data_IF_112679804777
#
_entry.id   IF_112679804777
#
_cell.length_a   1.000
_cell.length_b   1.000
_cell.length_c   1.000
_cell.angle_alpha   90.00
_cell.angle_beta   90.00
_cell.angle_gamma   90.00
#
_symmetry.space_group_name_H-M   'P 1'
#
loop_
_entity.id
_entity.type
_entity.pdbx_description
1 polymer ?
#
# COMPACT_ATOMS: atom_id res chain seq x y z
N UNK A 1 -1.40 -6.11 -29.59
CA UNK A 1 -2.07 -5.29 -29.76
C UNK A 1 -3.33 -5.82 -29.61
N UNK A 2 -3.94 -6.88 -29.87
CA UNK A 2 -5.46 -7.45 -29.49
C UNK A 2 -5.75 -7.38 -28.42
N UNK A 3 -4.81 -7.79 -27.24
CA UNK A 3 -5.38 -7.69 -25.97
C UNK A 3 -5.34 -6.19 -25.32
N UNK A 4 -4.37 -5.20 -25.48
CA UNK A 4 -4.64 -3.84 -25.09
C UNK A 4 -5.78 -3.03 -25.37
N UNK A 5 -6.12 -3.48 -27.08
CA UNK A 5 -7.25 -2.70 -27.49
C UNK A 5 -8.54 -3.34 -26.96
N UNK A 6 -8.75 -4.94 -26.50
CA UNK A 6 -10.15 -5.05 -25.62
C UNK A 6 -9.90 -5.02 -24.18
N UNK A 7 -9.09 -4.35 -23.91
CA UNK A 7 -8.92 -3.91 -22.58
C UNK A 7 -9.41 -2.35 -22.35
N UNK A 8 -8.82 -1.56 -23.32
CA UNK A 8 -9.36 -0.21 -23.55
C UNK A 8 -10.91 0.02 -23.78
N UNK A 9 -11.22 -0.89 -24.88
CA UNK A 9 -12.78 -0.90 -25.21
C UNK A 9 -13.83 -1.24 -23.87
N UNK A 10 -13.11 -2.07 -23.10
CA UNK A 10 -13.84 -2.64 -21.97
C UNK A 10 -14.42 -1.84 -20.36
N UNK A 11 -12.83 -0.81 -20.88
CA UNK A 11 -13.17 -0.09 -19.21
C UNK A 11 -13.27 1.82 -20.12
N UNK A 12 -14.36 2.19 -18.58
CA UNK A 12 -14.78 3.34 -18.65
C UNK A 12 -13.41 4.39 -18.48
N UNK A 13 -12.49 4.16 -17.44
CA UNK A 13 -11.06 4.93 -17.25
C UNK A 13 -10.35 4.14 -17.48
N UNK A 14 -8.92 4.97 -17.20
CA UNK A 14 -8.19 4.72 -17.14
C UNK A 14 -7.12 5.12 -16.18
N UNK A 15 -6.20 4.53 -15.16
CA UNK A 15 -5.16 4.94 -14.70
C UNK A 15 -3.78 5.95 -15.56
N UNK A 16 -3.63 7.15 -15.12
CA UNK A 16 -2.80 7.38 -15.64
C UNK A 16 -1.54 7.97 -14.97
N UNK A 17 -0.39 7.69 -14.96
CA UNK A 17 0.93 7.93 -14.38
C UNK A 17 1.97 8.91 -14.91
N UNK A 18 2.34 9.70 -14.17
CA UNK A 18 2.99 11.23 -14.67
C UNK A 18 3.81 11.32 -13.80
N UNK A 19 5.17 11.92 -14.35
CA UNK A 19 5.73 12.35 -13.21
C UNK A 19 5.89 13.77 -12.85
N UNK A 20 5.82 14.33 -11.21
CA UNK A 20 5.70 15.35 -11.03
C UNK A 20 6.29 16.44 -11.65
N UNK A 21 6.74 17.56 -12.24
CA UNK A 21 7.65 18.54 -12.67
C UNK A 21 8.18 19.34 -11.88
N UNK A 22 7.99 19.48 -10.72
CA UNK A 22 8.65 19.58 -9.43
C UNK A 22 9.39 18.76 -8.63
N UNK A 23 8.57 18.23 -8.39
CA UNK A 23 8.97 17.22 -7.56
C UNK A 23 9.59 15.73 -7.60
N UNK A 24 9.27 15.49 -9.41
CA UNK A 24 9.95 14.16 -9.66
C UNK A 24 9.39 12.84 -9.40
N UNK A 25 8.22 13.29 -8.54
CA UNK A 25 7.50 12.07 -8.16
C UNK A 25 6.62 11.71 -8.89
N UNK A 26 6.20 10.12 -9.07
CA UNK A 26 4.97 9.76 -9.60
C UNK A 26 3.82 9.83 -9.11
N UNK A 27 2.82 10.69 -10.00
CA UNK A 27 1.39 10.87 -9.36
C UNK A 27 0.83 10.03 -10.92
N UNK A 28 -0.50 9.82 -10.19
CA UNK A 28 -1.93 9.02 -10.41
C UNK A 28 -2.92 9.45 -10.46
N UNK A 29 -3.91 9.40 -11.57
CA UNK A 29 -5.00 9.74 -11.49
C UNK A 29 -5.61 8.77 -12.68
N UNK A 30 -6.70 9.29 -11.66
CA UNK A 30 -7.92 8.37 -13.08
C UNK A 30 -8.46 9.49 -13.66
N UNK A 31 -8.49 9.14 -15.36
CA UNK A 31 -9.24 9.56 -16.16
C UNK A 31 -9.80 9.09 -17.02
N UNK A 32 -11.21 9.54 -18.01
CA UNK A 32 -11.74 9.40 -18.80
C UNK A 32 -10.92 9.44 -20.41
N UNK A 33 -11.07 8.72 -21.07
CA UNK A 33 -10.22 8.24 -22.24
C UNK A 33 -11.61 7.86 -23.24
N UNK A 34 -11.07 7.69 -24.54
CA UNK A 34 -11.47 7.76 -25.74
C UNK A 34 -10.27 6.89 -27.16
N UNK A 35 -10.57 5.73 -27.71
CA UNK A 35 -9.07 5.24 -27.91
C UNK A 35 -9.87 5.76 -29.40
N UNK A 36 -8.07 6.09 -29.97
CA UNK A 36 -7.67 6.20 -31.30
C UNK A 36 -6.83 5.21 -31.87
N UNK A 37 -6.09 5.79 -33.04
CA UNK A 37 -5.41 5.19 -34.23
C UNK A 37 -3.89 4.76 -33.63
N UNK A 38 -3.30 3.97 -32.38
CA UNK A 38 -2.26 4.01 -31.94
C UNK A 38 -2.01 4.79 -30.70
N UNK A 39 -3.30 5.43 -30.09
CA UNK A 39 -2.83 6.12 -28.34
C UNK A 39 -4.35 6.25 -28.78
N UNK A 40 -4.92 7.19 -27.38
CA UNK A 40 -5.88 7.50 -27.12
C UNK A 40 -5.77 8.83 -26.53
N UNK A 41 -6.85 9.82 -26.47
CA UNK A 41 -7.49 10.59 -25.93
C UNK A 41 -7.51 10.98 -24.59
N UNK A 42 -7.53 11.83 -24.17
CA UNK A 42 -8.00 12.30 -22.28
C UNK A 42 -7.84 13.93 -22.61
N UNK A 43 -9.07 14.23 -21.47
CA UNK A 43 -9.26 15.87 -21.57
C UNK A 43 -9.98 16.05 -20.08
N UNK A 44 -8.43 17.18 -19.86
CA UNK A 44 -8.28 17.95 -18.50
C UNK A 44 -9.65 18.77 -18.12
N UNK A 45 -9.85 18.08 -16.61
CA UNK A 45 -11.23 18.81 -16.31
C UNK A 45 -11.04 20.67 -15.80
N UNK A 46 -9.86 21.13 -16.36
CA UNK A 46 -9.39 22.73 -16.24
C UNK A 46 -8.07 23.20 -16.73
N UNK A 47 -8.36 24.62 -17.21
CA UNK A 47 -6.83 25.10 -17.60
C UNK A 47 -5.61 24.55 -16.63
N UNK A 48 -5.69 24.28 -15.75
CA UNK A 48 -4.23 24.18 -14.15
C UNK A 48 -4.38 22.42 -14.36
N UNK A 49 -5.11 21.66 -14.76
CA UNK A 49 -5.06 20.27 -14.21
C UNK A 49 -3.33 19.82 -13.94
N UNK A 50 -3.03 19.74 -13.32
CA UNK A 50 -1.67 19.33 -12.75
C UNK A 50 -1.04 18.39 -13.57
N UNK A 51 -2.00 17.20 -13.29
CA UNK A 51 -1.57 15.64 -14.16
C UNK A 51 -1.27 16.48 -15.59
N UNK A 52 -1.78 17.12 -16.35
CA UNK A 52 -1.99 17.59 -17.42
C UNK A 52 -0.44 18.21 -17.99
N UNK A 53 0.17 19.28 -17.01
CA UNK A 53 0.87 19.60 -17.38
C UNK A 53 2.75 19.13 -16.89
N UNK A 54 2.16 17.85 -15.69
CA UNK A 54 3.13 17.03 -15.75
C UNK A 54 3.30 16.01 -16.81
N UNK A 55 2.13 16.11 -17.23
CA UNK A 55 2.41 14.62 -18.73
C UNK A 55 2.87 15.55 -19.31
N UNK A 56 2.79 16.46 -20.28
CA UNK A 56 3.38 17.44 -21.11
C UNK A 56 4.94 18.53 -21.02
N UNK A 57 5.32 18.07 -19.27
CA UNK A 57 6.72 18.46 -19.00
C UNK A 57 7.72 17.35 -19.30
N UNK A 58 7.08 16.09 -19.01
CA UNK A 58 8.17 15.08 -19.24
C UNK A 58 8.03 13.98 -20.59
N UNK A 59 6.75 14.29 -21.27
CA UNK A 59 6.62 13.64 -22.48
C UNK A 59 6.44 12.20 -22.33
N UNK A 60 6.58 11.66 -21.01
CA UNK A 60 6.66 10.41 -20.73
C UNK A 60 5.55 9.88 -20.02
N UNK A 61 4.60 9.12 -19.65
CA UNK A 61 3.88 8.89 -19.20
C UNK A 61 3.47 7.10 -19.50
N UNK A 62 2.69 6.65 -18.73
CA UNK A 62 2.32 5.52 -18.48
C UNK A 62 0.65 5.26 -18.26
N UNK A 63 -0.17 4.53 -19.26
CA UNK A 63 -0.97 4.51 -18.93
C UNK A 63 -1.59 2.52 -18.92
N UNK A 64 -2.26 3.24 -17.39
CA UNK A 64 -2.74 1.53 -16.76
C UNK A 64 -4.28 0.93 -16.73
N UNK A 65 -4.18 -0.17 -17.68
CA UNK A 65 -6.13 -0.74 -17.81
C UNK A 65 -6.03 -2.00 -17.49
N UNK A 66 -6.09 -2.09 -16.43
CA UNK A 66 -7.04 -3.60 -16.16
C UNK A 66 -5.67 -3.71 -15.38
N UNK A 67 -4.98 -5.04 -15.78
CA UNK A 67 -3.50 -5.57 -15.57
C UNK A 67 -2.68 -5.28 -16.90
N UNK A 68 -2.46 -4.08 -17.81
CA UNK A 68 -1.96 -3.63 -18.76
C UNK A 68 -1.51 -2.77 -17.93
N UNK A 69 0.30 -2.14 -18.50
CA UNK A 69 0.73 -1.03 -18.41
C UNK A 69 1.33 -0.33 -19.69
N UNK A 70 1.18 0.40 -20.35
CA UNK A 70 1.06 0.67 -21.64
C UNK A 70 1.99 2.32 -21.48
N UNK A 71 2.90 2.43 -21.87
CA UNK A 71 4.18 2.98 -21.82
C UNK A 71 3.72 4.08 -23.34
N UNK A 72 3.89 5.35 -22.57
CA UNK A 72 2.88 6.26 -23.79
C UNK A 72 3.48 7.79 -23.88
N UNK A 73 3.67 8.21 -25.46
CA UNK A 73 4.30 9.73 -25.14
C UNK A 73 3.18 10.76 -25.29
N UNK A 74 3.04 11.57 -24.68
CA UNK A 74 1.75 12.74 -24.21
C UNK A 74 2.37 14.01 -25.06
N UNK A 75 0.82 14.14 -25.88
CA UNK A 75 1.17 15.49 -26.90
C UNK A 75 -0.31 15.92 -26.84
N UNK A 76 0.24 17.42 -26.61
CA UNK A 76 -1.11 18.12 -26.84
C UNK A 76 -1.68 18.57 -28.31
N UNK A 77 -2.80 17.83 -27.86
CA UNK A 77 -3.42 17.98 -29.03
C UNK A 77 -4.36 19.12 -29.94
N UNK A 78 -4.17 19.11 -31.43
CA UNK A 78 -4.71 20.16 -31.90
C UNK A 78 -5.67 20.42 -31.84
N UNK A 79 -6.45 22.04 -32.01
CA UNK A 79 -7.66 22.69 -32.15
C UNK A 79 -8.34 21.91 -32.87
N UNK A 80 -8.11 21.02 -33.81
CA UNK A 80 -9.25 19.92 -34.86
C UNK A 80 -9.52 18.92 -34.31
N UNK A 81 -8.49 18.63 -33.46
CA UNK A 81 -8.57 17.29 -32.62
C UNK A 81 -9.38 17.12 -31.51
N UNK A 82 -9.26 18.48 -30.74
CA UNK A 82 -10.29 18.29 -29.90
C UNK A 82 -11.68 18.52 -29.91
N UNK A 83 -11.97 19.50 -30.99
CA UNK A 83 -13.65 19.16 -31.34
C UNK A 83 -13.83 17.66 -32.02
N UNK A 84 -13.14 16.84 -32.45
CA UNK A 84 -13.54 15.09 -32.57
C UNK A 84 -13.25 14.41 -31.77
N UNK A 85 -12.74 14.93 -30.58
CA UNK A 85 -12.40 13.88 -29.50
C UNK A 85 -13.90 14.41 -28.66
N UNK A 86 -14.43 15.46 -28.50
CA UNK A 86 -15.30 15.88 -28.03
C UNK A 86 -16.25 15.09 -28.46
N UNK A 87 -16.95 14.87 -29.38
CA UNK A 87 -17.45 13.82 -30.52
C UNK A 87 -17.53 12.60 -29.78
N UNK A 88 -16.02 11.93 -30.15
CA UNK A 88 -16.49 10.50 -29.24
C UNK A 88 -16.15 10.38 -27.97
N UNK A 89 -15.95 11.38 -26.82
CA UNK A 89 -16.62 11.52 -25.64
C UNK A 89 -17.53 11.63 -25.64
N UNK A 90 -18.57 12.47 -26.05
CA UNK A 90 -20.04 12.29 -26.10
C UNK A 90 -20.82 10.88 -26.07
N UNK A 91 -19.90 10.51 -27.48
CA UNK A 91 -20.90 8.92 -27.87
C UNK A 91 -20.39 7.83 -26.49
N UNK A 92 -19.66 8.15 -26.29
CA UNK A 92 -19.35 7.14 -25.24
C UNK A 92 -19.51 6.77 -23.65
N UNK A 93 -19.80 8.63 -23.09
CA UNK A 93 -20.12 8.79 -21.94
C UNK A 93 -21.40 9.67 -22.18
N UNK A 94 -21.73 10.52 -22.69
CA UNK A 94 -23.01 11.08 -23.09
C UNK A 94 -22.83 12.23 -22.55
N UNK A 95 -23.89 13.20 -23.28
CA UNK A 95 -23.40 14.43 -23.04
C UNK A 95 -23.85 15.09 -22.23
N UNK A 96 -24.48 14.71 -20.72
CA UNK A 96 -24.80 15.55 -19.99
C UNK A 96 -23.49 15.63 -18.97
N UNK A 97 -22.54 14.10 -18.99
CA UNK A 97 -21.30 14.23 -18.13
C UNK A 97 -20.24 14.99 -18.80
N UNK A 98 -20.50 14.81 -20.03
CA UNK A 98 -19.45 15.89 -21.03
C UNK A 98 -19.84 17.04 -20.57
N UNK A 99 -20.75 17.66 -20.61
CA UNK A 99 -20.75 19.18 -20.50
C UNK A 99 -20.24 19.84 -19.09
N UNK A 100 -21.26 18.66 -18.08
CA UNK A 100 -20.59 19.24 -16.82
C UNK A 100 -19.48 19.25 -16.41
N UNK A 101 -18.39 17.86 -17.15
CA UNK A 101 -17.07 17.90 -16.48
C UNK A 101 -16.11 17.93 -17.44
N UNK A 102 -16.26 18.74 -18.58
CA UNK A 102 -14.91 19.17 -19.44
C UNK A 102 -15.86 20.05 -20.49
N UNK A 103 -17.20 20.62 -20.08
CA UNK A 103 -17.22 22.13 -21.05
C UNK A 103 -16.76 23.50 -21.16
N UNK A 104 -15.98 23.73 -22.15
CA UNK A 104 -15.03 24.53 -22.69
C UNK A 104 -13.64 24.18 -22.34
N UNK A 105 -13.24 22.86 -22.06
CA UNK A 105 -11.86 22.78 -21.94
C UNK A 105 -11.54 22.53 -22.95
N UNK A 106 -10.06 23.53 -23.34
CA UNK A 106 -9.15 23.21 -24.35
C UNK A 106 -8.00 22.54 -24.33
N UNK A 107 -8.16 21.63 -22.81
CA UNK A 107 -6.63 21.02 -22.59
C UNK A 107 -6.91 19.30 -22.81
N UNK A 108 -6.43 19.06 -24.20
CA UNK A 108 -6.44 17.24 -24.34
C UNK A 108 -5.31 17.17 -25.06
N UNK A 109 -5.16 16.39 -24.45
CA UNK A 109 -3.52 15.40 -24.44
C UNK A 109 -3.76 14.10 -25.64
N UNK A 110 -3.45 13.74 -26.23
CA UNK A 110 -3.12 12.78 -27.08
C UNK A 110 -2.13 11.97 -26.66
N UNK A 111 -2.08 10.73 -26.36
CA UNK A 111 -0.90 9.60 -25.36
C UNK A 111 -1.24 8.49 -26.61
N UNK A 112 0.25 8.76 -26.86
CA UNK A 112 0.52 7.61 -28.20
C UNK A 112 1.38 6.50 -27.88
N UNK A 113 0.69 5.60 -27.96
CA UNK A 113 1.64 3.82 -27.86
C UNK A 113 2.76 4.16 -27.68
N UNK A 114 4.23 4.13 -27.13
CA UNK A 114 5.40 4.19 -26.80
C UNK A 114 5.87 2.91 -26.89
N UNK A 115 5.05 1.82 -26.97
CA UNK A 115 5.93 0.29 -27.00
C UNK A 115 5.49 -0.82 -26.49
N UNK A 116 5.06 -2.02 -26.21
CA UNK A 116 4.19 -3.07 -25.91
C UNK A 116 3.60 -3.11 -24.35
N UNK A 117 2.21 -3.11 -24.25
CA UNK A 117 1.73 -3.38 -23.08
C UNK A 117 2.23 -4.55 -21.88
N UNK A 118 2.92 -4.59 -21.24
CA UNK A 118 3.24 -4.85 -20.11
C UNK A 118 2.20 -5.20 -19.16
N UNK A 119 2.15 -6.33 -18.71
CA UNK A 119 1.39 -7.28 -17.86
C UNK A 119 1.47 -6.85 -16.23
N UNK A 120 0.62 -6.50 -15.94
CA UNK A 120 1.05 -6.13 -13.96
C UNK A 120 -0.63 -6.88 -13.22
N UNK A 121 0.21 -7.83 -12.32
CA UNK A 121 -0.79 -8.55 -11.67
C UNK A 121 -1.15 -7.67 -10.33
N UNK A 122 -2.42 -7.62 -8.98
CA UNK A 122 -3.03 -6.92 -8.29
C UNK A 122 -1.81 -6.38 -7.74
N UNK A 123 -2.02 -5.04 -7.34
CA UNK A 123 -1.07 -4.30 -6.32
C UNK A 123 -0.45 -5.35 -4.59
N UNK A 124 -2.07 -5.42 -4.78
CA UNK A 124 -1.81 -6.46 -3.09
C UNK A 124 -2.90 -7.24 -3.49
N UNK A 125 -3.27 -8.60 -3.69
CA UNK A 125 -4.02 -9.57 -3.21
C UNK A 125 -3.94 -10.70 -3.23
N UNK A 126 -4.77 -11.82 -2.58
CA UNK A 126 -4.44 -13.02 -2.13
C UNK A 126 -4.44 -14.10 -3.37
N UNK A 127 -3.23 -15.17 -3.47
CA UNK A 127 -3.05 -16.00 -4.72
C UNK A 127 -3.57 -17.80 -3.74
N UNK A 128 -4.43 -18.66 -4.75
CA UNK A 128 -4.96 -19.29 -4.00
C UNK A 128 -4.20 -20.79 -3.59
N UNK A 129 -3.43 -21.23 -3.94
CA UNK A 129 -2.75 -22.41 -3.80
C UNK A 129 -1.63 -22.55 -3.07
N UNK A 130 -1.46 -24.24 -2.74
CA UNK A 130 -0.16 -24.35 -1.88
C UNK A 130 0.86 -25.04 -2.81
N UNK A 131 0.41 -25.52 -4.13
CA UNK A 131 0.95 -25.68 -5.24
C UNK A 131 1.98 -24.18 -5.71
N UNK A 132 1.60 -23.07 -5.42
CA UNK A 132 2.70 -21.63 -6.01
C UNK A 132 3.23 -21.93 -4.76
N UNK A 133 3.33 -21.90 -3.35
CA UNK A 133 4.94 -22.18 -2.74
C UNK A 133 5.52 -23.25 -3.10
N UNK A 134 5.46 -24.19 -2.99
CA UNK A 134 6.15 -25.42 -3.61
C UNK A 134 6.64 -25.13 -4.94
N UNK A 135 5.99 -24.46 -5.74
CA UNK A 135 6.65 -24.18 -6.87
C UNK A 135 7.65 -23.44 -6.96
N UNK A 136 7.45 -22.25 -5.65
CA UNK A 136 8.27 -20.68 -6.35
C UNK A 136 9.56 -21.31 -5.25
N UNK A 137 8.81 -22.34 -3.85
CA UNK A 137 10.45 -23.10 -3.20
C UNK A 137 11.64 -23.23 -4.20
N UNK A 138 11.19 -24.75 -5.31
CA UNK A 138 11.61 -24.93 -6.69
C UNK A 138 12.33 -23.70 -7.65
N UNK A 139 11.74 -23.11 -7.48
CA UNK A 139 12.20 -22.09 -8.31
C UNK A 139 13.88 -21.87 -8.34
N UNK A 140 14.31 -21.35 -6.85
CA UNK A 140 15.67 -21.43 -6.42
C UNK A 140 16.11 -19.97 -5.90
N UNK A 141 14.67 -18.94 -6.08
CA UNK A 141 15.13 -17.84 -6.33
C UNK A 141 15.31 -17.09 -4.70
N UNK A 142 15.73 -16.18 -4.31
CA UNK A 142 16.05 -15.18 -3.44
C UNK A 142 15.12 -14.73 -2.42
N UNK A 143 14.44 -15.28 -1.77
CA UNK A 143 13.38 -15.01 -0.84
C UNK A 143 13.27 -13.39 -0.42
N UNK A 144 14.38 -12.91 0.02
CA UNK A 144 14.19 -11.30 0.24
C UNK A 144 14.38 -10.38 -1.18
N UNK A 145 15.17 -11.49 -2.24
CA UNK A 145 15.35 -10.65 -3.55
C UNK A 145 13.83 -10.47 -4.06
N UNK A 146 13.43 -11.56 -4.34
CA UNK A 146 11.74 -11.46 -4.63
C UNK A 146 11.15 -10.97 -3.94
N UNK A 147 10.54 -10.86 -2.54
CA UNK A 147 10.37 -9.71 -1.87
C UNK A 147 10.37 -7.96 -2.16
N UNK A 148 11.55 -8.18 -2.22
CA UNK A 148 12.33 -6.55 -2.49
C UNK A 148 11.90 -6.13 -3.92
N UNK A 149 11.74 -7.14 -5.06
CA UNK A 149 11.38 -6.87 -6.34
C UNK A 149 10.16 -6.79 -6.50
N UNK A 150 9.11 -7.77 -5.65
CA UNK A 150 8.05 -7.26 -5.79
C UNK A 150 7.08 -5.97 -5.41
N UNK A 151 7.76 -5.48 -4.45
CA UNK A 151 7.61 -4.23 -3.64
C UNK A 151 8.08 -3.13 -4.36
N UNK A 152 9.38 -3.41 -5.18
CA UNK A 152 9.73 -2.20 -6.39
C UNK A 152 8.77 -1.78 -7.33
N UNK A 153 8.26 -3.38 -7.78
CA UNK A 153 7.38 -2.83 -9.00
C UNK A 153 5.88 -2.75 -8.56
N UNK A 154 5.49 -2.91 -7.17
CA UNK A 154 4.01 -1.80 -6.69
C UNK A 154 4.31 -0.63 -6.14
N UNK A 155 5.53 0.04 -6.13
CA UNK A 155 5.70 1.25 -5.18
C UNK A 155 5.09 2.52 -6.29
N UNK A 156 5.26 2.63 -7.49
CA UNK A 156 4.40 3.70 -7.74
C UNK A 156 2.64 3.75 -7.88
N UNK A 157 2.50 2.59 -7.66
CA UNK A 157 0.96 2.71 -7.68
C UNK A 157 0.24 2.74 -6.08
N UNK A 158 1.45 2.23 -4.99
CA UNK A 158 1.60 1.71 -3.57
C UNK A 158 0.56 3.22 -2.73
N UNK A 159 0.71 4.16 -2.85
CA UNK A 159 0.32 4.77 -2.08
C UNK A 159 -0.99 5.34 -2.65
N UNK A 160 -1.47 5.30 -4.16
CA UNK A 160 -2.40 5.65 -4.71
C UNK A 160 -3.55 4.53 -4.33
N UNK A 161 -3.21 3.27 -4.61
CA UNK A 161 -4.12 2.14 -4.36
C UNK A 161 -4.19 1.97 -2.66
N UNK A 162 -3.57 2.42 -1.60
CA UNK A 162 -3.90 2.62 -0.70
C UNK A 162 -4.82 2.91 0.34
N UNK A 163 -4.79 4.50 -0.49
CA UNK A 163 -5.37 5.53 -0.02
C UNK A 163 -6.71 5.71 -0.62
N UNK A 164 -7.00 5.14 -1.92
CA UNK A 164 -8.70 4.91 -2.16
C UNK A 164 -9.20 3.95 -1.37
N UNK A 165 -8.88 2.99 -0.63
CA UNK A 165 -9.51 2.22 0.33
C UNK A 165 -9.67 2.51 1.54
N UNK A 166 -11.02 2.70 1.43
CA UNK A 166 -11.46 3.37 2.92
C UNK A 166 -10.96 2.32 3.97
N UNK A 167 -11.02 0.85 4.21
CA UNK A 167 -10.33 0.37 5.03
C UNK A 167 -8.94 0.40 5.44
N UNK A 168 -7.91 0.83 4.48
CA UNK A 168 -6.75 0.64 4.69
C UNK A 168 -6.47 1.78 5.25
N UNK A 169 -6.77 2.98 4.82
CA UNK A 169 -6.86 4.62 5.52
C UNK A 169 -7.72 4.69 6.56
N UNK A 170 -8.52 3.73 7.47
CA UNK A 170 -8.76 3.12 8.53
C UNK A 170 -7.63 2.76 9.22
N UNK A 171 -7.18 1.42 8.60
CA UNK A 171 -6.37 1.17 9.75
C UNK A 171 -5.24 2.00 10.01
N UNK A 172 -4.73 2.31 9.08
CA UNK A 172 -3.81 3.31 9.12
C UNK A 172 -3.84 4.61 10.28
N UNK A 173 -4.81 5.35 9.90
CA UNK A 173 -5.32 6.15 10.95
C UNK A 173 -5.31 5.53 12.74
N UNK A 174 -5.78 4.40 12.70
CA UNK A 174 -6.28 3.98 13.93
C UNK A 174 -4.57 3.46 14.58
N UNK A 175 -3.64 2.23 13.93
CA UNK A 175 -2.78 2.09 14.13
C UNK A 175 -1.54 3.34 14.78
N UNK A 176 -1.85 4.36 13.57
CA UNK A 176 -0.62 5.60 14.32
C UNK A 176 -1.66 6.27 15.63
N UNK A 177 -3.15 6.57 16.08
CA UNK A 177 -3.39 6.67 17.29
C UNK A 177 -3.24 5.55 18.29
N UNK A 178 -2.94 4.72 18.12
CA UNK A 178 -2.74 4.28 19.03
C UNK A 178 -0.83 4.16 19.36
N UNK A 179 0.12 4.01 18.46
CA UNK A 179 1.22 4.13 18.32
C UNK A 179 1.73 5.68 19.63
N UNK A 180 1.09 6.42 19.15
CA UNK A 180 1.14 7.98 19.48
C UNK A 180 0.84 7.72 20.84
N UNK A 181 0.39 7.20 21.61
CA UNK A 181 -0.16 6.75 22.96
C UNK A 181 1.69 6.60 23.71
N UNK A 182 2.53 6.09 22.83
CA UNK A 182 4.00 5.25 23.44
C UNK A 182 5.11 6.20 22.84
N UNK A 183 4.62 7.29 22.20
CA UNK A 183 5.63 8.00 21.53
C UNK A 183 6.02 9.43 22.58
N UNK A 184 6.81 9.68 22.23
CA UNK A 184 7.43 10.94 23.21
C UNK A 184 8.25 11.67 22.19
N UNK A 185 8.24 12.78 22.83
CA UNK A 185 8.98 14.11 21.58
C UNK A 185 10.71 13.87 21.67
N UNK A 186 11.18 13.31 22.54
CA UNK A 186 12.58 12.78 22.66
C UNK A 186 12.88 11.51 22.09
N UNK A 187 12.23 10.73 21.13
CA UNK A 187 12.26 9.17 20.82
C UNK A 187 13.22 9.41 19.55
N UNK A 188 14.10 8.77 19.79
CA UNK A 188 14.53 7.90 18.67
C UNK A 188 13.68 6.79 17.85
N UNK A 189 13.18 7.36 16.71
CA UNK A 189 12.33 5.94 16.40
C UNK A 189 13.10 5.06 15.38
N UNK A 190 12.73 3.77 15.35
CA UNK A 190 12.74 2.88 14.17
C UNK A 190 11.79 2.51 13.53
N UNK A 191 11.73 2.76 11.96
CA UNK A 191 10.44 1.73 11.62
C UNK A 191 11.13 0.86 10.83
N UNK A 192 10.14 -0.13 10.53
CA UNK A 192 10.50 -1.42 9.90
C UNK A 192 9.64 -1.70 8.98
N UNK A 193 9.85 -1.61 7.79
CA UNK A 193 8.73 -1.83 6.38
C UNK A 193 8.24 -0.55 6.16
N UNK A 194 8.77 0.99 6.03
CA UNK A 194 8.62 2.22 5.75
C UNK A 194 7.81 2.24 4.47
N UNK A 195 8.04 1.67 3.40
CA UNK A 195 7.51 1.75 2.25
C UNK A 195 8.00 3.35 1.28
N UNK A 196 7.03 3.82 1.15
CA UNK A 196 6.88 5.36 0.73
C UNK A 196 7.10 5.89 1.69
N UNK A 197 7.00 5.85 3.19
CA UNK A 197 6.79 6.50 4.12
C UNK A 197 5.68 7.54 4.25
N UNK A 198 4.40 7.13 4.16
CA UNK A 198 3.11 7.66 4.60
C UNK A 198 3.10 7.83 5.76
N UNK A 199 3.32 6.79 6.56
CA UNK A 199 3.42 6.85 8.28
C UNK A 199 4.42 7.75 8.64
N UNK A 200 5.30 7.40 8.48
CA UNK A 200 7.28 7.97 8.64
C UNK A 200 6.86 9.64 8.59
N UNK A 201 6.60 10.28 7.44
CA UNK A 201 5.98 11.51 7.59
C UNK A 201 4.98 12.43 8.70
N UNK A 202 4.70 11.23 8.85
CA UNK A 202 3.44 11.68 10.35
C UNK A 202 4.48 11.62 11.49
N UNK A 203 5.17 10.74 11.96
CA UNK A 203 5.97 10.46 12.90
C UNK A 203 6.79 10.99 13.40
N UNK A 204 7.69 11.50 11.94
CA UNK A 204 8.67 12.44 12.17
C UNK A 204 8.37 13.60 12.77
N UNK A 205 7.27 14.31 12.65
CA UNK A 205 6.81 16.04 13.38
C UNK A 205 6.11 15.38 14.69
N UNK A 206 6.06 14.42 15.61
CA UNK A 206 6.21 14.06 17.39
C UNK A 206 7.42 13.64 17.78
N UNK A 207 8.44 13.17 17.25
CA UNK A 207 10.05 12.56 17.44
C UNK A 207 11.22 13.07 17.20
N UNK A 208 11.90 12.89 18.10
CA UNK A 208 13.28 13.36 17.85
C UNK A 208 13.97 13.58 16.43
N UNK A 209 13.61 11.71 15.95
CA UNK A 209 14.30 11.40 15.25
C UNK A 209 13.94 9.90 14.25
N UNK A 210 13.68 10.14 13.12
CA UNK A 210 13.01 8.79 12.89
C UNK A 210 13.96 7.55 12.07
N UNK A 211 14.52 7.17 12.06
CA UNK A 211 15.31 5.69 11.24
C UNK A 211 14.05 4.97 10.44
N UNK A 212 14.34 4.92 9.01
CA UNK A 212 13.17 4.17 8.41
C UNK A 212 14.07 3.19 7.63
N UNK A 213 13.47 2.03 7.67
CA UNK A 213 13.85 0.81 6.92
C UNK A 213 12.74 -0.01 6.09
N UNK A 214 13.53 -0.20 4.70
CA UNK A 214 12.64 -0.66 3.98
C UNK A 214 13.61 -1.51 2.98
N UNK A 215 13.28 -3.09 2.62
CA UNK A 215 13.67 -3.96 1.95
C UNK A 215 13.92 -3.96 0.21
N UNK A 216 13.11 -2.88 -0.01
CA UNK A 216 12.51 -2.22 -1.29
C UNK A 216 13.21 -1.04 -1.89
N UNK A 217 14.13 -1.06 -2.35
CA UNK A 217 15.17 0.07 -3.10
C UNK A 217 14.54 0.93 -3.33
N UNK A 218 13.43 0.91 -4.14
CA UNK A 218 12.51 1.90 -5.03
C UNK A 218 11.51 2.69 -3.58
N UNK A 219 11.05 1.65 -2.66
CA UNK A 219 10.64 2.53 -1.81
C UNK A 219 11.16 3.28 -0.97
N UNK A 220 12.57 2.79 -0.30
CA UNK A 220 13.28 3.63 0.02
C UNK A 220 13.38 5.36 -0.52
N UNK A 221 14.02 4.78 -2.03
CA UNK A 221 13.98 5.93 -2.68
C UNK A 221 12.61 7.29 -2.87
N UNK A 222 11.78 6.86 -2.84
CA UNK A 222 9.99 7.52 -3.07
C UNK A 222 10.51 8.26 -1.60
N UNK A 223 10.60 7.60 -0.88
CA UNK A 223 10.74 7.84 0.47
C UNK A 223 11.52 9.29 0.62
N UNK A 224 13.00 9.16 0.37
CA UNK A 224 13.74 9.53 0.44
C UNK A 224 13.89 11.01 -0.16
N UNK A 225 12.86 11.23 -1.87
CA UNK A 225 12.21 11.85 -2.72
C UNK A 225 11.30 13.04 -2.16
N UNK A 226 10.24 12.41 -1.05
CA UNK A 226 9.19 13.02 -0.56
C UNK A 226 10.13 13.58 0.70
N UNK A 227 11.02 13.04 0.94
CA UNK A 227 11.66 14.05 2.44
C UNK A 227 12.37 15.49 1.99
N UNK A 228 13.10 15.19 0.92
CA UNK A 228 13.74 16.43 0.09
C UNK A 228 12.35 17.28 -0.04
N UNK A 229 11.17 17.06 -1.19
CA UNK A 229 10.60 17.90 -1.39
C UNK A 229 9.62 18.38 0.10
N UNK A 230 9.62 17.93 0.83
CA UNK A 230 8.86 18.24 2.26
C UNK A 230 9.77 18.72 3.43
N UNK A 231 11.31 18.98 3.01
CA UNK A 231 12.51 20.01 3.56
C UNK A 231 12.72 19.02 5.18
N UNK A 232 12.04 17.71 5.07
CA UNK A 232 11.92 17.26 6.60
C UNK A 232 13.30 16.58 6.51
N UNK A 233 14.00 16.98 7.59
CA UNK A 233 15.47 16.32 8.08
C UNK A 233 15.63 15.50 9.48
N UNK A 234 14.57 14.73 10.00
CA UNK A 234 14.94 14.49 10.83
C UNK A 234 14.90 12.71 10.42
N UNK A 235 14.57 12.55 9.35
CA UNK A 235 14.01 11.38 8.94
C UNK A 235 15.48 10.57 8.24
N UNK A 236 16.26 9.49 8.48
CA UNK A 236 17.22 8.57 7.87
C UNK A 236 16.46 7.23 7.20
N UNK A 237 16.14 7.61 5.93
CA UNK A 237 16.21 6.08 5.22
C UNK A 237 17.19 5.37 5.08
N UNK A 238 16.81 3.90 5.17
CA UNK A 238 17.67 2.92 5.36
C UNK A 238 17.01 1.92 4.44
N UNK A 239 17.91 1.26 3.14
CA UNK A 239 17.54 -0.15 3.05
C UNK A 239 18.17 -1.07 4.04
N UNK A 240 17.22 -1.93 4.47
CA UNK A 240 17.03 -2.86 5.64
C UNK A 240 16.06 -3.67 5.47
N UNK A 241 16.20 -5.22 5.84
CA UNK A 241 15.40 -6.18 6.30
C UNK A 241 14.98 -6.18 7.43
N UNK A 242 13.97 -6.61 7.67
CA UNK A 242 13.63 -6.68 9.36
C UNK A 242 14.62 -7.61 9.93
N UNK A 243 15.18 -8.90 9.79
CA UNK A 243 16.01 -9.99 10.19
C UNK A 243 17.34 -9.19 10.37
N UNK A 244 17.63 -8.30 9.72
CA UNK A 244 18.92 -7.26 9.60
C UNK A 244 18.69 -6.06 10.49
N UNK A 245 17.90 -6.02 10.98
CA UNK A 245 17.78 -4.90 12.13
C UNK A 245 18.88 -4.02 13.23
N UNK A 246 19.44 -4.94 13.69
CA UNK A 246 20.61 -4.78 15.01
C UNK A 246 21.93 -3.84 13.33
N UNK A 247 21.78 -3.97 12.27
CA UNK A 247 22.56 -3.85 11.80
C UNK A 247 22.19 -1.73 11.35
N UNK A 248 21.03 -1.75 12.04
CA UNK A 248 20.75 -0.02 12.21
C UNK A 248 21.28 0.82 13.13
N UNK A 249 21.59 0.19 14.05
CA UNK A 249 22.45 0.77 15.29
C UNK A 249 23.07 2.12 15.15
N UNK A 250 24.21 1.96 14.09
CA UNK A 250 25.24 3.71 13.72
C UNK A 250 24.27 4.56 13.71
N UNK A 251 23.31 4.18 12.96
CA UNK A 251 22.16 5.70 12.22
C UNK A 251 21.78 5.66 13.35
N UNK A 252 21.29 5.31 15.47
CA UNK A 252 20.61 6.12 16.17
C UNK A 252 21.97 6.57 17.45
N UNK A 253 21.03 7.12 17.65
CA UNK A 253 21.70 7.53 18.86
C UNK A 253 21.93 6.86 20.22
N UNK A 254 23.34 6.55 20.35
CA UNK A 254 24.10 5.52 21.41
C UNK A 254 23.45 4.10 20.91
N UNK A 255 23.44 4.18 20.03
CA UNK A 255 22.95 2.61 18.91
C UNK A 255 21.90 1.86 19.37
N UNK A 256 20.82 2.73 19.80
CA UNK A 256 19.49 2.51 20.33
C UNK A 256 18.24 3.26 20.24
N UNK A 257 17.40 2.52 19.53
CA UNK A 257 15.87 3.07 19.74
C UNK A 257 15.49 3.09 20.94
N UNK A 258 14.46 4.03 21.16
CA UNK A 258 13.40 4.32 22.23
C UNK A 258 12.27 3.73 21.65
N UNK A 259 11.76 3.67 20.46
CA UNK A 259 10.53 3.07 20.12
C UNK A 259 10.95 2.42 18.67
N UNK A 260 10.07 1.25 18.71
CA UNK A 260 10.53 0.69 17.45
C UNK A 260 9.15 0.14 16.73
N UNK A 261 8.83 0.55 15.74
CA UNK A 261 7.20 0.29 15.05
C UNK A 261 7.13 -0.32 13.78
N UNK A 262 6.66 -1.23 13.26
CA UNK A 262 6.40 -2.01 12.47
C UNK A 262 4.89 -2.15 11.51
N UNK A 263 4.18 -1.35 11.05
CA UNK A 263 2.94 -1.35 10.92
C UNK A 263 2.48 -1.86 9.19
N UNK A 264 1.03 -2.42 9.37
CA UNK A 264 0.18 -2.77 8.18
C UNK A 264 0.57 -3.68 7.62
N UNK A 265 1.38 -4.80 8.32
CA UNK A 265 1.69 -5.86 8.00
C UNK A 265 3.29 -6.38 7.00
N UNK A 266 4.45 -5.11 7.38
CA UNK A 266 5.48 -5.68 6.80
C UNK A 266 6.04 -6.86 7.87
N UNK A 267 5.95 -7.26 8.80
CA UNK A 267 6.62 -8.31 9.35
C UNK A 267 5.86 -9.97 8.96
N UNK A 268 4.87 -10.00 7.78
CA UNK A 268 4.03 -10.97 7.76
C UNK A 268 5.28 -11.43 6.22
N UNK A 269 6.16 -10.44 6.17
CA UNK A 269 7.00 -10.73 4.92
C UNK A 269 8.11 -11.15 5.71
N UNK A 270 8.45 -11.51 6.80
CA UNK A 270 9.55 -11.35 7.48
C UNK A 270 10.11 -13.16 7.78
N UNK A 271 10.47 -14.07 7.32
CA UNK A 271 10.51 -15.68 7.67
C UNK A 271 11.27 -15.83 8.83
N UNK A 272 12.85 -15.02 8.79
CA UNK A 272 13.60 -15.12 10.17
C UNK A 272 13.21 -14.30 11.57
N UNK A 273 11.77 -14.69 12.45
CA UNK A 273 11.16 -13.66 13.13
C UNK A 273 11.98 -14.19 14.24
N UNK A 274 13.00 -15.10 14.54
CA UNK A 274 14.06 -15.15 15.75
C UNK A 274 15.05 -14.44 15.83
N UNK A 275 15.68 -14.10 14.63
CA UNK A 275 16.35 -13.46 14.12
C UNK A 275 16.32 -12.39 14.14
N UNK A 276 15.00 -11.70 13.60
CA UNK A 276 14.58 -10.30 14.08
C UNK A 276 14.74 -10.07 15.40
N UNK A 277 13.69 -10.60 16.64
CA UNK A 277 13.52 -10.80 18.03
C UNK A 277 14.74 -10.37 18.51
N UNK A 278 15.71 -11.09 18.03
CA UNK A 278 16.93 -10.76 18.79
C UNK A 278 17.99 -9.83 18.33
N UNK A 279 17.82 -9.03 17.01
CA UNK A 279 17.94 -7.99 16.34
C UNK A 279 17.39 -6.96 17.60
N UNK A 280 16.34 -6.67 17.20
CA UNK A 280 15.51 -5.98 18.45
C UNK A 280 15.73 -5.79 19.98
N UNK A 281 16.17 -6.67 20.63
CA UNK A 281 16.58 -6.71 21.58
C UNK A 281 17.58 -5.90 21.87
N UNK A 282 18.81 -6.10 20.87
CA UNK A 282 19.73 -5.23 20.94
C UNK A 282 19.50 -4.12 20.63
N UNK A 283 18.57 -3.45 20.01
CA UNK A 283 18.81 -2.56 18.98
C UNK A 283 17.63 -1.56 19.72
N UNK A 284 16.43 -1.97 20.56
CA UNK A 284 15.77 -1.37 21.14
C UNK A 284 16.28 -0.97 22.89
N UNK A 285 16.08 0.04 23.22
CA UNK A 285 16.72 0.45 24.67
C UNK A 285 15.49 -0.50 26.03
N UNK A 286 16.13 -0.88 26.81
CA UNK A 286 15.77 -1.17 27.89
C UNK A 286 14.45 -0.23 28.59
N UNK A 287 13.20 -0.68 28.76
CA UNK A 287 11.59 -0.03 28.90
C UNK A 287 11.38 0.89 27.76
N UNK A 288 11.89 0.27 26.03
CA UNK A 288 11.40 0.64 25.15
C UNK A 288 10.46 0.11 24.50
N UNK A 289 9.52 0.78 23.76
CA UNK A 289 8.29 0.19 23.22
C UNK A 289 8.20 0.04 22.00
N UNK A 290 7.89 -1.42 21.45
CA UNK A 290 7.95 -2.26 20.37
C UNK A 290 6.65 -2.63 19.75
N UNK A 291 5.88 -1.65 18.73
CA UNK A 291 4.62 -1.90 18.29
C UNK A 291 4.85 -1.96 16.66
N UNK A 292 3.66 -3.16 16.71
CA UNK A 292 3.63 -3.78 15.31
C UNK A 292 2.24 -4.52 15.26
N UNK A 293 2.19 -4.62 13.63
CA UNK A 293 0.60 -4.98 13.80
C UNK A 293 0.79 -6.60 12.11
N UNK A 294 0.71 -7.40 12.37
CA UNK A 294 0.76 -8.59 11.73
C UNK A 294 -0.52 -9.23 10.93
N UNK A 295 -1.12 -9.29 9.88
CA UNK A 295 -1.83 -10.03 9.38
C UNK A 295 -2.55 -11.57 10.34
N UNK A 296 -3.59 -11.72 10.39
CA UNK A 296 -4.13 -12.59 11.28
C UNK A 296 -4.61 -14.17 9.95
N UNK A 297 -4.13 -15.40 10.95
CA UNK A 297 -4.55 -16.65 10.36
C UNK A 297 -6.15 -16.41 10.21
N UNK A 298 -7.15 -16.36 10.92
CA UNK A 298 -8.18 -16.07 11.35
C UNK A 298 -8.61 -14.56 11.47
N UNK A 299 -9.51 -14.07 10.74
CA UNK A 299 -10.76 -12.83 10.68
C UNK A 299 -11.98 -13.20 10.20
N UNK A 300 -12.33 -12.63 11.49
CA UNK A 300 -14.36 -13.19 11.79
C UNK A 300 -14.67 -12.82 11.13
N UNK A 301 -14.59 -11.21 10.82
CA UNK A 301 -15.66 -10.58 10.06
C UNK A 301 -15.36 -10.95 8.45
N UNK A 302 -14.31 -11.58 8.06
CA UNK A 302 -13.90 -12.05 6.83
C UNK A 302 -14.72 -13.39 6.52
N UNK A 303 -14.60 -14.62 7.80
CA UNK A 303 -15.72 -15.76 7.22
C UNK A 303 -17.27 -15.07 7.42
N UNK A 304 -17.67 -14.55 8.39
CA UNK A 304 -19.07 -14.16 8.46
C UNK A 304 -19.61 -13.76 6.96
N UNK A 305 -18.67 -12.24 6.84
CA UNK A 305 -19.23 -12.42 5.04
C UNK A 305 -19.29 -13.05 4.45
N UNK A 306 -18.32 -13.94 4.04
CA UNK A 306 -17.87 -15.53 3.25
C UNK A 306 -19.13 -16.31 3.39
N UNK A 307 -19.83 -16.35 4.53
CA UNK A 307 -20.90 -17.26 4.91
C UNK A 307 -22.07 -16.67 4.61
N UNK A 308 -22.53 -15.38 4.92
CA UNK A 308 -23.35 -14.48 4.49
C UNK A 308 -23.87 -14.16 3.19
N UNK A 309 -22.80 -14.78 1.84
CA UNK A 309 -22.80 -14.56 0.89
C UNK A 309 -22.82 -16.04 0.34
N UNK A 310 -22.91 -17.12 0.99
CA UNK A 310 -22.83 -17.79 0.83
C UNK A 310 -21.72 -18.86 -0.04
N UNK A 311 -20.12 -18.11 0.31
CA UNK A 311 -19.08 -18.89 -0.36
C UNK A 311 -18.66 -19.83 0.96
N UNK A 312 -18.86 -20.39 1.19
CA UNK A 312 -18.34 -21.62 2.90
C UNK A 312 -16.98 -21.83 2.37
N UNK A 313 -16.89 -22.20 1.08
CA UNK A 313 -15.16 -22.12 0.51
C UNK A 313 -14.32 -21.40 0.64
N UNK A 314 -14.41 -20.25 0.53
CA UNK A 314 -14.00 -19.23 1.25
C UNK A 314 -14.24 -18.50 2.53
N UNK A 315 -14.88 -19.34 3.18
CA UNK A 315 -14.97 -18.58 4.89
C UNK A 315 -13.43 -18.50 5.32
N UNK A 316 -12.74 -19.36 5.47
CA UNK A 316 -11.82 -19.44 5.87
C UNK A 316 -9.86 -19.84 5.05
N UNK A 317 -9.96 -18.71 4.46
CA UNK A 317 -8.70 -19.00 3.44
C UNK A 317 -7.31 -18.71 3.99
N UNK A 318 -7.61 -18.35 5.01
CA UNK A 318 -5.95 -17.54 5.61
C UNK A 318 -5.40 -19.02 6.40
N UNK A 319 -6.16 -20.49 6.98
CA UNK A 319 -5.82 -21.38 7.43
C UNK A 319 -4.19 -22.06 6.74
N UNK A 320 -4.50 -21.90 5.37
CA UNK A 320 -3.11 -22.91 4.55
C UNK A 320 -1.98 -21.68 4.86
N UNK A 321 -0.72 -22.21 5.45
CA UNK A 321 0.75 -21.01 5.54
C UNK A 321 1.56 -21.35 5.02
N UNK A 322 2.50 -21.26 4.22
CA UNK A 322 2.15 -19.85 3.93
C UNK A 322 1.32 -19.58 3.48
N UNK A 323 0.91 -18.48 3.00
CA UNK A 323 -0.04 -18.05 1.89
C UNK A 323 0.57 -17.25 0.93
N UNK A 324 0.76 -17.46 -0.45
CA UNK A 324 1.19 -16.57 -1.40
C UNK A 324 0.36 -15.16 -1.76
N UNK A 325 0.84 -14.29 -1.42
CA UNK A 325 0.43 -12.86 -1.66
C UNK A 325 0.94 -11.96 -2.99
N UNK A 326 -0.03 -11.79 -3.71
CA UNK A 326 0.24 -11.14 -5.11
C UNK A 326 0.53 -9.79 -4.63
N UNK A 327 1.72 -9.29 -5.29
CA UNK A 327 2.60 -7.78 -4.65
C UNK A 327 2.97 -7.14 -6.04
N UNK A 328 2.35 -5.93 -6.68
CA UNK A 328 2.89 -5.67 -8.03
C UNK A 328 3.06 -6.27 -8.91
N UNK A 329 2.57 -7.62 -8.92
CA UNK A 329 2.39 -8.69 -10.22
C UNK A 329 3.29 -9.77 -9.70
N UNK A 330 3.93 -9.86 -8.67
CA UNK A 330 4.63 -11.02 -8.33
C UNK A 330 4.00 -12.07 -7.26
N UNK A 331 3.83 -12.86 -7.09
CA UNK A 331 3.65 -13.98 -6.04
C UNK A 331 4.96 -14.21 -5.24
N UNK A 332 4.24 -13.61 -3.59
CA UNK A 332 5.61 -13.89 -2.43
C UNK A 332 5.06 -14.31 -1.30
N UNK A 333 5.53 -15.30 -0.80
CA UNK A 333 5.14 -15.67 0.85
C UNK A 333 4.93 -14.53 1.30
N UNK A 334 3.93 -15.18 2.25
CA UNK A 334 3.64 -14.44 3.46
C UNK A 334 2.83 -14.90 4.21
N UNK A 335 3.23 -14.90 6.01
CA UNK A 335 2.93 -15.95 6.94
C UNK A 335 2.09 -15.39 7.70
N UNK A 336 0.78 -15.34 7.82
CA UNK A 336 -0.42 -14.93 8.68
C UNK A 336 -0.10 -15.67 9.84
N UNK A 337 -0.17 -15.09 10.92
CA UNK A 337 0.22 -15.58 12.45
C UNK A 337 -1.45 -15.86 13.23
N UNK A 338 -1.04 -16.83 14.14
CA UNK A 338 -1.92 -16.48 15.22
C UNK A 338 -1.70 -15.63 16.69
N UNK A 339 -2.35 -14.18 17.25
CA UNK A 339 -1.55 -13.74 17.98
C UNK A 339 -0.26 -14.14 19.33
N UNK A 340 -0.72 -15.51 19.46
CA UNK A 340 -0.24 -16.24 20.36
C UNK A 340 1.11 -16.60 20.13
N UNK A 341 1.08 -17.61 18.82
CA UNK A 341 1.87 -17.35 18.28
C UNK A 341 3.05 -16.99 17.87
N UNK A 342 3.11 -15.53 17.29
CA UNK A 342 3.36 -14.20 17.13
C UNK A 342 4.21 -13.61 18.17
N UNK A 343 3.46 -13.55 19.00
CA UNK A 343 3.71 -12.79 20.62
C UNK A 343 5.03 -13.93 21.07
N UNK A 344 4.95 -15.35 21.05
CA UNK A 344 6.25 -16.02 21.44
C UNK A 344 7.52 -16.16 20.96
N UNK A 345 7.85 -15.54 20.04
CA UNK A 345 9.41 -15.81 19.38
C UNK A 345 9.40 -14.26 20.47
N UNK A 346 8.66 -13.45 21.10
CA UNK A 346 9.19 -12.16 21.79
C UNK A 346 9.63 -12.09 23.48
N UNK A 347 8.95 -13.22 23.83
CA UNK A 347 8.06 -13.99 25.14
C UNK A 347 9.96 -13.64 26.28
N UNK A 348 11.07 -13.74 25.72
CA UNK A 348 12.64 -13.43 26.37
C UNK A 348 12.32 -12.76 27.09
N UNK A 349 12.55 -11.81 25.99
CA UNK A 349 12.91 -10.25 26.19
C UNK A 349 12.09 -8.86 26.09
N UNK A 350 11.14 -9.47 26.25
CA UNK A 350 9.83 -8.34 26.20
C UNK A 350 8.19 -8.78 26.72
N UNK A 351 7.76 -7.94 27.51
CA UNK A 351 6.50 -8.16 28.01
C UNK A 351 5.55 -7.54 26.88
N UNK A 352 4.76 -8.38 26.73
CA UNK A 352 3.01 -8.28 25.75
C UNK A 352 1.95 -7.38 26.55
N UNK A 353 2.30 -5.96 26.34
CA UNK A 353 1.21 -4.47 27.63
C UNK A 353 -0.03 -4.76 26.82
N UNK A 354 -0.31 -5.36 25.33
CA UNK A 354 -1.70 -5.01 24.56
C UNK A 354 -1.70 -5.61 23.29
N UNK A 355 -2.88 -5.81 23.44
CA UNK A 355 -3.23 -6.83 21.69
C UNK A 355 -4.51 -5.63 21.50
N UNK A 356 -4.53 -5.74 20.06
CA UNK A 356 -5.76 -4.58 19.62
C UNK A 356 -6.13 -5.14 18.07
N UNK A 357 -6.97 -5.98 17.77
CA UNK A 357 -7.68 -6.20 16.28
C UNK A 357 -7.65 -4.92 15.07
N UNK A 358 -7.21 -4.62 14.03
CA UNK A 358 -7.45 -3.82 13.29
C UNK A 358 -7.81 -4.44 11.49
N UNK A 359 -9.00 -4.36 11.23
CA UNK A 359 -10.42 -4.36 12.23
C UNK A 359 -10.56 -5.53 12.68
N UNK A 360 -11.36 -5.32 13.74
CA UNK A 360 -12.21 -6.62 14.59
C UNK A 360 -13.27 -7.22 13.33
N UNK A 361 -14.33 -6.53 13.00
CA UNK A 361 -15.83 -5.92 13.08
C UNK A 361 -15.42 -5.77 11.12
N UNK A 362 -15.16 -4.61 10.89
CA UNK A 362 -14.64 -4.37 9.65
C UNK A 362 -14.35 -5.00 8.45
N UNK A 363 -15.01 -5.34 7.29
CA UNK A 363 -14.50 -6.08 6.80
C UNK A 363 -12.63 -5.75 6.40
N UNK A 364 -11.76 -6.76 5.68
CA UNK A 364 -10.68 -6.63 4.85
C UNK A 364 -10.83 -5.99 3.78
N UNK A 365 -9.78 -5.24 3.68
CA UNK A 365 -9.54 -4.30 2.81
C UNK A 365 -9.96 -4.27 1.19
N UNK A 366 -9.91 -5.92 1.22
CA UNK A 366 -10.06 -6.50 -0.59
C UNK A 366 -11.53 -6.87 -0.30
N UNK A 367 -12.34 -7.14 0.66
CA UNK A 367 -13.74 -6.90 0.47
C UNK A 367 -14.41 -5.91 0.99
N UNK A 368 -13.99 -4.47 0.92
CA UNK A 368 -14.27 -3.38 1.26
C UNK A 368 -15.58 -2.97 -0.10
N UNK A 369 -15.40 -3.32 -0.98
CA UNK A 369 -16.37 -2.98 -1.92
C UNK A 369 -18.13 -3.18 -2.01
N UNK A 370 -18.30 -4.51 -1.45
CA UNK A 370 -19.87 -4.07 -0.78
C UNK A 370 -19.73 -3.49 0.65
N UNK A 371 -18.72 -2.83 1.49
CA UNK A 371 -19.36 -2.15 2.49
C UNK A 371 -19.37 -0.51 1.80
N UNK A 372 -18.17 -0.56 1.07
CA UNK A 372 -17.90 1.20 0.50
C UNK A 372 -19.77 1.81 0.42
N UNK A 373 -20.37 0.78 -0.49
CA UNK A 373 -22.01 1.57 -0.69
C UNK A 373 -22.76 1.46 0.42
N UNK A 374 -22.44 1.19 1.69
CA UNK A 374 -23.24 0.87 2.71
C UNK A 374 -22.87 2.33 3.76
N UNK A 375 -22.66 3.52 3.08
CA UNK A 375 -22.40 4.97 3.71
C UNK A 375 -22.85 5.43 5.28
N UNK A 376 -24.78 4.44 5.58
CA UNK A 376 -24.94 5.39 6.45
C UNK A 376 -24.40 4.23 7.84
N UNK A 377 -23.98 2.74 7.39
CA UNK A 377 -23.47 2.19 8.76
C UNK A 377 -21.60 2.81 9.22
N UNK A 378 -21.18 3.20 8.19
CA UNK A 378 -19.45 3.71 8.47
C UNK A 378 -19.24 3.88 9.96
N UNK A 379 -20.12 5.14 10.32
CA UNK A 379 -19.94 5.75 12.01
C UNK A 379 -20.28 4.92 12.79
N UNK A 380 -21.39 4.32 12.82
CA UNK A 380 -21.83 3.15 13.71
C UNK A 380 -21.10 2.40 13.93
N UNK A 381 -20.33 1.52 12.97
CA UNK A 381 -19.81 0.47 12.84
C UNK A 381 -18.24 0.80 13.32
N UNK A 382 -17.49 2.09 13.68
CA UNK A 382 -16.66 2.40 13.50
C UNK A 382 -16.31 2.83 15.24
N UNK A 383 -17.35 3.58 15.53
CA UNK A 383 -17.63 2.99 16.60
C UNK A 383 -17.66 2.27 17.63
N UNK A 384 -18.31 1.45 17.35
CA UNK A 384 -18.44 -0.57 17.46
C UNK A 384 -16.85 -1.52 17.37
N UNK A 385 -16.48 -1.08 16.47
CA UNK A 385 -15.11 -1.23 16.39
C UNK A 385 -13.81 -0.82 17.41
N UNK A 386 -14.39 0.65 17.37
CA UNK A 386 -13.47 0.91 18.77
C UNK A 386 -13.67 0.33 20.06
N UNK A 387 -14.46 0.12 20.29
CA UNK A 387 -15.27 -0.07 21.60
C UNK A 387 -14.54 -1.90 21.88
N UNK A 388 -15.26 -2.77 20.68
CA UNK A 388 -14.72 -4.38 20.89
C UNK A 388 -12.91 -4.45 20.42
N UNK A 389 -12.50 -3.85 19.84
CA UNK A 389 -11.07 -3.99 19.32
C UNK A 389 -10.11 -4.55 20.44
N UNK A 390 -10.42 -3.93 21.29
CA UNK A 390 -9.21 -4.45 22.62
C UNK A 390 -9.48 -5.74 23.33
N UNK A 391 -10.88 -6.08 23.20
CA UNK A 391 -11.74 -6.65 24.06
C UNK A 391 -11.50 -8.54 23.77
N UNK A 392 -11.42 -9.30 23.96
CA UNK A 392 -11.29 -10.90 24.14
C UNK A 392 -13.18 -11.12 23.82
N UNK A 393 -13.13 -11.88 22.79
CA UNK A 393 -11.93 -12.44 21.86
C UNK A 393 -11.62 -11.75 20.46
N UNK A 394 -12.33 -10.70 20.29
CA UNK A 394 -12.10 -9.75 19.01
C UNK A 394 -10.89 -9.41 19.11
N UNK A 395 -9.94 -9.15 19.70
CA UNK A 395 -9.05 -8.71 20.00
C UNK A 395 -7.89 -9.39 19.17
N UNK A 396 -8.13 -10.95 18.71
CA UNK A 396 -7.43 -12.09 18.31
C UNK A 396 -8.11 -12.46 17.06
N UNK A 397 -8.96 -12.11 16.63
CA UNK A 397 -10.05 -12.18 15.67
C UNK A 397 -10.14 -11.59 14.05
N UNK A 398 -9.27 -10.37 14.52
CA UNK A 398 -9.45 -9.71 13.16
C UNK A 398 -8.25 -9.63 12.31
N UNK A 399 -8.81 -8.82 10.79
CA UNK A 399 -7.60 -8.93 9.98
C UNK A 399 -6.18 -8.70 10.18
N UNK A 400 -6.22 -7.48 10.93
CA UNK A 400 -4.85 -7.73 12.00
C UNK A 400 -4.51 -7.69 13.35
N UNK A 401 -3.64 -7.58 14.15
CA UNK A 401 -3.50 -7.83 15.10
C UNK A 401 -2.11 -7.00 15.53
N UNK A 402 -2.58 -5.83 15.98
CA UNK A 402 -1.46 -4.79 16.41
C UNK A 402 -1.06 -5.19 18.30
N UNK A 403 0.31 -5.11 17.84
CA UNK A 403 0.86 -5.50 19.42
C UNK A 403 1.58 -4.39 19.90
N UNK A 404 1.46 -4.40 21.43
CA UNK A 404 2.56 -3.35 22.02
C UNK A 404 3.09 -4.28 22.89
N UNK A 405 4.61 -4.09 22.83
CA UNK A 405 5.73 -4.63 23.14
C UNK A 405 6.56 -3.93 24.40
N UNK A 406 6.94 -4.26 25.65
CA UNK A 406 7.54 -3.26 26.05
C UNK A 406 9.21 -4.19 26.37
N UNK A 407 10.23 -4.04 26.19
CA UNK A 407 11.31 -4.15 26.28
C UNK A 407 11.92 -4.44 27.99
N UNK A 408 11.82 -5.83 28.76
CA UNK A 408 12.83 -5.56 30.22
C UNK A 408 14.00 -4.65 29.94
N UNK A 409 13.69 -4.09 31.25
CA UNK A 409 14.85 -3.60 32.04
C UNK A 409 16.02 -4.25 32.13
#
# INVERSE_FOLDING_TARGET
MLEQTRALESSATIKLVTSGRKSRLPHLVEVRFVASHGGIYVIGAGPRSDWVLNALATDRVKVRVGELAIPCRAQRATLQEVESTYGLFKKKYGNGIVSRWYGGSTLCLYLEFAGRAERRGAVVGESETKSDFDAWKASGRGYYDDVAAAFDSASEEYDFTISRNFVNTWIRRRSLEILARYMKKDDVALEIGCGTGAETLQIAKSVRRVVATDISDRMVSLLTAKLRARRTANVMPLKLGAAAIAQAAPYLYGGRASLVYSLNGALNCEPELDAFASGLERILSPGGYFVCSVRNTICLSEAVLHALLLQFGKSLPRLKQPTMVSVGGMDIPSTYYRPSDFASHFKRSFELKKIIALPAILPPAYLSGHYVRLTAVHKPLEVLERAVAGLPPFNRLGDQTLFVFRRFG
#
